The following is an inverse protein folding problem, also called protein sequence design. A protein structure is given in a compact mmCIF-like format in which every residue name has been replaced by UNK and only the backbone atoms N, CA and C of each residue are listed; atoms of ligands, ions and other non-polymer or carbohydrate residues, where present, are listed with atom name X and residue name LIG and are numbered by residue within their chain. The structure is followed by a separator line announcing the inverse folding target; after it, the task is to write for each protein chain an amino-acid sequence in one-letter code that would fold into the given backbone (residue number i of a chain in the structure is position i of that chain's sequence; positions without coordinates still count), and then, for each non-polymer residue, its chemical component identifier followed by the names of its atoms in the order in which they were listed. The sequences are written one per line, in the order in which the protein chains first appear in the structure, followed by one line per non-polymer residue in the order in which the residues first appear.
data_IF_670466170774
#
_entry.id   IF_670466170774
#
_cell.length_a   1.000
_cell.length_b   1.000
_cell.length_c   1.000
_cell.angle_alpha   90.00
_cell.angle_beta   90.00
_cell.angle_gamma   90.00
#
_symmetry.space_group_name_H-M   'P 1'
#
loop_
_entity.id
_entity.type
_entity.pdbx_description
1 polymer ?
#
# COMPACT_ATOMS: atom_id res chain seq x y z
N UNK A 1 -32.94 22.65 -21.33
CA UNK A 1 -32.82 22.52 -20.07
C UNK A 1 -31.62 21.39 -20.34
N UNK A 2 -29.93 21.87 -20.10
CA UNK A 2 -29.21 21.27 -20.70
C UNK A 2 -28.86 20.21 -19.90
N UNK A 3 -29.09 18.95 -20.20
CA UNK A 3 -28.59 17.40 -19.70
C UNK A 3 -26.71 17.88 -19.59
N UNK A 4 -26.83 17.24 -18.55
CA UNK A 4 -25.08 17.77 -17.74
C UNK A 4 -24.99 16.37 -18.05
N UNK A 5 -23.86 16.35 -18.93
CA UNK A 5 -23.40 14.51 -18.91
C UNK A 5 -22.94 14.39 -18.01
N UNK A 6 -23.04 13.26 -17.28
CA UNK A 6 -21.96 12.51 -16.51
C UNK A 6 -21.19 12.37 -17.39
N UNK A 7 -19.81 12.51 -17.02
CA UNK A 7 -18.92 12.05 -17.77
C UNK A 7 -18.46 10.72 -16.77
N UNK A 8 -18.55 9.53 -17.88
CA UNK A 8 -18.41 8.30 -17.15
C UNK A 8 -16.70 8.21 -16.97
N UNK A 9 -16.69 8.39 -15.62
CA UNK A 9 -15.33 8.67 -14.69
C UNK A 9 -15.86 7.12 -14.25
N UNK A 10 -14.38 5.94 -15.08
CA UNK A 10 -14.23 4.82 -14.63
C UNK A 10 -13.99 4.69 -12.97
N UNK A 11 -15.66 3.93 -12.32
CA UNK A 11 -15.50 4.18 -11.19
C UNK A 11 -15.72 2.89 -10.94
N UNK A 12 -13.94 2.45 -10.07
CA UNK A 12 -14.19 0.91 -8.88
C UNK A 12 -15.02 1.01 -8.46
N UNK A 13 -16.25 0.98 -8.79
CA UNK A 13 -17.51 1.03 -7.94
C UNK A 13 -17.87 0.05 -6.86
N UNK A 14 -17.26 0.07 -5.48
CA UNK A 14 -18.01 -0.26 -4.83
C UNK A 14 -19.26 0.29 -4.28
N UNK A 15 -20.15 0.24 -4.89
CA UNK A 15 -21.55 1.00 -5.06
C UNK A 15 -22.32 0.83 -3.27
N UNK A 16 -21.72 -0.17 -2.22
CA UNK A 16 -21.64 -0.39 -0.94
C UNK A 16 -21.22 0.34 0.11
N UNK A 17 -20.01 1.40 -0.41
CA UNK A 17 -19.21 2.19 0.37
C UNK A 17 -19.08 3.73 -0.06
N UNK A 18 -19.49 5.23 0.76
CA UNK A 18 -19.21 6.30 -0.02
C UNK A 18 -17.56 6.27 -0.40
N UNK A 19 -17.64 7.96 -0.50
CA UNK A 19 -16.43 8.31 -1.02
C UNK A 19 -15.04 7.94 0.42
N UNK A 20 -15.51 8.46 1.43
CA UNK A 20 -14.88 8.45 2.26
C UNK A 20 -14.36 7.15 3.27
N UNK A 21 -15.08 6.08 2.91
CA UNK A 21 -15.14 4.56 3.21
C UNK A 21 -14.05 4.26 1.83
N UNK A 22 -14.07 4.52 0.87
CA UNK A 22 -13.60 3.90 0.09
C UNK A 22 -11.63 4.16 0.31
N UNK A 23 -11.91 5.75 0.64
CA UNK A 23 -10.68 6.11 0.81
C UNK A 23 -9.68 5.83 2.06
N UNK A 24 -10.47 4.76 3.19
CA UNK A 24 -10.62 4.60 4.32
C UNK A 24 -9.81 2.93 4.19
N UNK A 25 -10.33 2.39 3.26
CA UNK A 25 -10.58 0.65 3.06
C UNK A 25 -9.01 0.63 1.46
N UNK A 26 -8.90 1.81 1.02
CA UNK A 26 -7.74 1.60 0.48
C UNK A 26 -6.56 1.67 1.35
N UNK A 27 -6.64 2.96 2.13
CA UNK A 27 -5.26 3.89 3.05
C UNK A 27 -5.04 2.04 3.20
N UNK A 28 -6.14 1.49 4.12
CA UNK A 28 -5.89 0.33 5.12
C UNK A 28 -5.34 -0.64 4.13
N UNK A 29 -5.27 -0.44 3.40
CA UNK A 29 -4.90 -2.16 1.97
C UNK A 29 -3.56 -1.53 1.52
N UNK A 30 -3.22 -0.72 1.24
CA UNK A 30 -2.22 0.15 0.55
C UNK A 30 -0.99 0.11 2.03
N UNK A 31 -1.47 0.42 3.37
CA UNK A 31 -0.22 0.59 4.02
C UNK A 31 0.95 -0.17 4.11
N UNK A 32 0.84 -1.34 4.40
CA UNK A 32 2.52 -2.31 4.44
C UNK A 32 2.73 -2.04 2.93
N UNK A 33 2.40 -2.07 2.10
CA UNK A 33 2.90 -1.60 0.66
C UNK A 33 3.83 0.02 0.98
N UNK A 34 3.43 0.44 1.17
CA UNK A 34 3.94 2.50 1.44
C UNK A 34 5.23 1.93 2.42
N UNK A 35 4.89 1.04 3.92
CA UNK A 35 5.64 1.03 4.65
C UNK A 35 6.82 0.01 4.51
N UNK A 36 6.63 -0.91 3.61
CA UNK A 36 8.16 -1.33 2.51
C UNK A 36 8.68 -0.58 1.64
N UNK A 37 8.14 0.26 0.79
CA UNK A 37 8.83 0.82 0.19
C UNK A 37 9.70 1.89 1.27
N UNK A 38 9.46 2.47 2.39
CA UNK A 38 9.89 3.44 2.49
C UNK A 38 10.96 2.48 3.51
N UNK A 39 10.86 1.27 4.36
CA UNK A 39 12.03 0.40 4.44
C UNK A 39 13.13 0.31 3.14
N UNK A 40 12.79 0.05 2.17
CA UNK A 40 13.46 0.18 1.24
C UNK A 40 14.11 1.23 1.12
N UNK A 41 13.72 2.27 0.96
CA UNK A 41 14.50 3.69 0.59
C UNK A 41 15.76 3.64 1.81
N UNK A 42 15.28 3.35 3.23
CA UNK A 42 16.43 3.99 4.12
C UNK A 42 17.61 2.83 3.82
N UNK A 43 16.97 1.56 3.49
CA UNK A 43 18.27 0.34 3.49
C UNK A 43 19.25 0.63 2.49
N UNK A 44 18.52 1.24 1.03
CA UNK A 44 19.36 1.79 -0.14
C UNK A 44 20.07 2.82 0.13
N UNK A 45 19.50 4.14 0.86
CA UNK A 45 20.44 5.28 1.43
C UNK A 45 21.67 4.73 2.54
N UNK A 46 20.80 3.42 3.10
CA UNK A 46 22.27 2.60 4.51
C UNK A 46 23.14 1.98 3.60
N UNK A 47 22.97 1.01 2.87
CA UNK A 47 23.72 0.88 1.85
C UNK A 47 24.51 1.71 1.46
N UNK A 48 24.98 2.63 1.22
CA UNK A 48 25.93 3.79 0.53
C UNK A 48 27.35 3.68 2.07
N UNK A 49 26.81 3.55 2.92
CA UNK A 49 27.53 3.84 4.17
C UNK A 49 28.01 2.37 4.45
N UNK A 50 27.14 1.16 4.72
CA UNK A 50 27.38 -0.07 5.61
C UNK A 50 27.13 -0.94 4.06
N UNK A 51 28.20 -1.58 3.25
CA UNK A 51 28.00 -2.65 2.45
C UNK A 51 27.18 -3.58 2.89
N UNK A 52 25.59 -3.43 2.34
CA UNK A 52 24.55 -4.85 2.49
C UNK A 52 24.59 -5.83 1.76
N UNK A 53 24.44 -7.15 1.92
CA UNK A 53 23.74 -8.23 0.72
C UNK A 53 22.74 -7.79 0.22
N UNK A 54 22.27 -7.63 -0.87
CA UNK A 54 21.24 -7.60 -1.66
C UNK A 54 20.59 -8.22 -0.86
N UNK A 55 20.34 -9.81 -0.22
CA UNK A 55 19.30 -10.38 0.24
C UNK A 55 18.79 -9.43 1.54
N UNK A 56 19.21 -8.58 2.12
CA UNK A 56 19.11 -7.85 3.15
C UNK A 56 18.48 -6.84 2.66
N UNK A 57 18.79 -6.27 1.64
CA UNK A 57 18.28 -5.04 1.04
C UNK A 57 16.65 -5.15 0.51
N UNK A 58 16.63 -6.24 0.08
CA UNK A 58 15.52 -6.63 -0.48
C UNK A 58 14.51 -7.37 0.62
N UNK A 59 15.06 -8.17 0.92
CA UNK A 59 14.08 -9.31 1.77
C UNK A 59 13.65 -8.38 3.29
N UNK A 60 14.34 -7.60 4.10
CA UNK A 60 14.01 -6.89 4.68
C UNK A 60 12.54 -5.86 4.91
N UNK A 61 12.40 -5.51 3.86
CA UNK A 61 11.27 -4.66 3.49
C UNK A 61 10.08 -5.57 2.81
N UNK A 62 10.55 -6.51 2.07
CA UNK A 62 9.61 -7.95 2.01
C UNK A 62 8.68 -8.38 3.67
N UNK A 63 9.69 -8.32 4.57
CA UNK A 63 9.34 -9.06 5.73
C UNK A 63 8.89 -7.98 6.51
N UNK A 64 9.06 -6.59 6.66
CA UNK A 64 8.07 -5.90 7.07
C UNK A 64 6.81 -5.33 6.38
N UNK A 65 6.75 -6.05 5.24
CA UNK A 65 5.13 -5.97 4.39
C UNK A 65 4.38 -6.83 4.86
N UNK A 66 5.01 -7.88 5.16
CA UNK A 66 3.79 -9.29 5.98
C UNK A 66 4.11 -8.73 7.42
N UNK A 67 4.81 -8.25 8.17
CA UNK A 67 4.73 -8.00 9.51
C UNK A 67 3.55 -6.96 9.68
N UNK A 68 4.13 -5.92 9.17
CA UNK A 68 2.71 -4.59 8.83
C UNK A 68 1.97 -4.68 8.47
N UNK A 69 1.29 -5.88 7.85
CA UNK A 69 0.17 -6.67 7.02
C UNK A 69 -0.45 -7.05 8.10
N UNK A 70 0.26 -8.16 8.48
CA UNK A 70 -0.40 -8.67 10.25
C UNK A 70 -0.50 -8.27 11.19
N UNK A 71 0.18 -6.90 11.47
CA UNK A 71 -0.10 -5.95 12.61
C UNK A 71 -1.58 -4.93 12.06
N UNK A 72 -1.65 -4.48 11.49
CA UNK A 72 -2.55 -3.67 10.29
C UNK A 72 -3.88 -4.44 10.32
N UNK A 73 -3.89 -5.91 9.77
CA UNK A 73 -5.34 -6.32 9.84
C UNK A 73 -6.21 -6.66 11.42
N UNK A 74 -5.75 -6.63 12.39
CA UNK A 74 -5.60 -7.24 13.47
C UNK A 74 -6.02 -5.84 14.18
N UNK A 75 -4.66 -4.21 14.59
CA UNK A 75 -4.89 -3.08 14.84
C UNK A 75 -4.91 -2.12 14.11
N UNK A 76 -6.02 -2.04 13.23
CA UNK A 76 -6.02 -0.82 12.14
C UNK A 76 -6.23 0.40 13.39
N UNK A 77 -5.52 1.04 12.83
CA UNK A 77 -5.84 2.59 13.64
C UNK A 77 -5.80 3.81 12.50
N UNK A 78 -7.24 3.75 12.10
CA UNK A 78 -8.18 4.91 11.26
C UNK A 78 -7.37 5.98 11.35
N UNK A 79 -6.93 6.78 12.26
CA UNK A 79 -6.47 8.31 12.57
C UNK A 79 -5.11 8.28 12.12
N UNK A 80 -4.43 7.16 12.56
CA UNK A 80 -2.57 6.78 12.40
C UNK A 80 -2.79 6.91 10.53
N UNK A 81 -3.73 5.56 10.22
CA UNK A 81 -3.47 5.58 8.35
C UNK A 81 -3.52 6.26 7.67
N UNK A 82 -4.90 7.85 8.15
CA UNK A 82 -4.89 8.40 7.36
C UNK A 82 -4.46 9.65 7.41
N UNK A 83 -3.96 10.19 8.46
CA UNK A 83 -2.81 10.86 8.48
C UNK A 83 -1.39 10.53 7.55
N UNK A 84 -0.94 9.27 7.86
CA UNK A 84 0.21 8.71 7.22
C UNK A 84 -0.21 8.58 5.48
N UNK A 85 -1.46 8.26 5.06
CA UNK A 85 -2.17 8.52 3.81
C UNK A 85 -2.04 10.04 2.69
N UNK A 86 -2.53 10.85 3.88
CA UNK A 86 -2.51 12.44 3.98
C UNK A 86 -1.03 12.96 3.77
N UNK A 87 0.08 12.40 4.19
CA UNK A 87 1.35 12.66 4.47
C UNK A 87 2.08 12.47 3.39
N UNK A 88 2.97 11.26 4.35
CA UNK A 88 4.36 10.58 3.33
C UNK A 88 3.93 9.34 2.89
N UNK A 89 2.44 8.50 2.94
CA UNK A 89 2.07 7.79 2.18
C UNK A 89 1.62 8.21 0.59
N UNK A 90 1.37 9.70 0.51
CA UNK A 90 0.68 10.41 -0.60
C UNK A 90 1.25 9.67 -1.47
N UNK A 91 0.85 9.54 -3.31
CA UNK A 91 0.87 9.22 -3.70
C UNK A 91 2.48 10.03 -4.49
N UNK A 92 2.42 11.06 -4.47
CA UNK A 92 2.67 12.12 -5.04
C UNK A 92 4.22 12.52 -3.97
N UNK A 93 4.18 12.73 -2.70
CA UNK A 93 5.41 12.57 -1.76
C UNK A 93 6.24 11.20 -2.31
N UNK A 94 5.81 10.17 -2.52
CA UNK A 94 6.01 8.82 -2.72
C UNK A 94 6.60 8.78 -3.16
N UNK A 95 5.87 9.27 -5.21
CA UNK A 95 7.20 9.39 -6.17
C UNK A 95 8.00 10.67 -6.01
N UNK A 96 7.66 11.68 -5.60
CA UNK A 96 8.95 12.74 -5.25
C UNK A 96 9.80 12.11 -5.11
N UNK A 97 10.31 11.26 -2.98
CA UNK A 97 10.89 11.00 -2.91
C UNK A 97 11.64 9.90 -3.45
N UNK A 98 11.10 9.04 -3.96
CA UNK A 98 11.35 7.76 -4.74
C UNK A 98 12.45 8.31 -5.91
N UNK A 99 12.15 9.46 -6.83
CA UNK A 99 13.11 10.33 -7.66
C UNK A 99 13.96 11.17 -7.04
N UNK A 100 14.17 11.17 -5.94
CA UNK A 100 14.78 12.13 -5.39
C UNK A 100 15.93 11.22 -4.73
N UNK A 101 15.52 10.57 -4.29
CA UNK A 101 16.54 9.07 -3.50
C UNK A 101 17.09 8.46 -4.60
N UNK A 102 16.16 8.25 -5.37
CA UNK A 102 17.03 7.33 -6.83
C UNK A 102 18.12 8.34 -7.39
N UNK A 103 17.98 9.87 -7.65
CA UNK A 103 18.95 10.51 -8.30
C UNK A 103 20.62 10.24 -7.33
N UNK A 104 20.07 10.75 -5.88
CA UNK A 104 20.82 10.59 -5.15
C UNK A 104 21.86 9.37 -5.10
N UNK A 105 21.53 8.15 -5.14
CA UNK A 105 21.95 7.11 -5.29
C UNK A 105 22.69 6.91 -6.88
N UNK A 106 22.25 7.36 -7.56
CA UNK A 106 22.70 7.57 -9.19
C UNK A 106 24.29 8.19 -8.84
N UNK A 107 24.33 9.45 -8.25
CA UNK A 107 25.15 10.36 -7.81
C UNK A 107 26.29 9.68 -7.36
N UNK A 108 26.26 8.42 -6.08
CA UNK A 108 27.08 7.69 -5.17
C UNK A 108 26.81 6.61 -5.76
N UNK A 109 27.03 6.42 -7.41
CA UNK A 109 27.75 5.05 -7.90
C UNK A 109 27.15 4.23 -8.07
N UNK A 110 25.93 3.92 -7.64
CA UNK A 110 24.66 2.96 -7.56
C UNK A 110 23.39 2.95 -8.60
N UNK A 111 23.81 2.77 -9.96
CA UNK A 111 22.79 3.57 -11.33
C UNK A 111 21.14 1.99 -10.94
N UNK A 112 22.21 0.66 -10.53
CA UNK A 112 20.73 0.05 -10.64
C UNK A 112 19.74 0.46 -9.33
N UNK A 113 20.41 0.27 -8.47
CA UNK A 113 19.50 0.81 -7.16
C UNK A 113 18.63 1.90 -7.43
N UNK A 114 19.23 3.14 -7.52
CA UNK A 114 18.65 4.22 -8.85
C UNK A 114 17.64 4.22 -9.48
N UNK A 115 17.94 3.15 -10.04
CA UNK A 115 16.43 3.23 -11.08
C UNK A 115 15.47 2.27 -10.79
N UNK A 116 15.14 1.36 -9.94
CA UNK A 116 14.35 0.69 -8.98
C UNK A 116 13.71 1.56 -7.99
N UNK A 117 14.85 2.10 -7.24
CA UNK A 117 14.13 3.13 -6.10
C UNK A 117 13.72 4.14 -6.90
N UNK A 118 13.50 4.93 -8.32
CA UNK A 118 12.80 5.90 -9.22
C UNK A 118 12.01 5.06 -9.65
N UNK A 119 11.60 3.93 -10.26
CA UNK A 119 10.72 3.46 -10.80
C UNK A 119 9.68 2.64 -9.90
N UNK A 120 9.92 2.71 -8.21
CA UNK A 120 9.16 1.89 -7.47
C UNK A 120 8.51 3.35 -7.02
N UNK A 121 8.86 4.29 -6.73
CA UNK A 121 8.40 5.33 -6.42
C UNK A 121 7.12 5.63 -7.34
N UNK A 122 7.45 6.42 -8.87
CA UNK A 122 6.36 6.71 -9.69
C UNK A 122 5.42 5.44 -9.81
N UNK A 123 5.71 4.27 -9.87
CA UNK A 123 4.92 3.03 -10.74
C UNK A 123 4.29 2.21 -9.60
N UNK A 124 4.79 2.21 -8.26
CA UNK A 124 4.53 1.44 -7.62
C UNK A 124 4.31 -0.11 -7.78
N UNK A 125 4.76 -0.81 -8.47
CA UNK A 125 4.85 -2.16 -8.79
C UNK A 125 6.07 -2.90 -8.86
N UNK A 126 7.07 -2.97 -8.16
CA UNK A 126 8.17 -3.38 -8.04
C UNK A 126 8.35 -4.66 -7.06
N UNK A 127 8.02 -4.79 -5.78
CA UNK A 127 7.92 -5.62 -5.01
C UNK A 127 6.47 -6.38 -4.89
N UNK A 128 7.09 -7.98 -4.65
CA UNK A 128 6.03 -8.47 -4.21
C UNK A 128 4.83 -7.77 -2.87
N UNK A 129 3.98 -7.41 -3.13
CA UNK A 129 3.03 -7.21 -1.78
C UNK A 129 2.74 -8.68 -1.24
N UNK A 130 3.11 -9.14 -0.49
CA UNK A 130 3.24 -10.39 0.28
C UNK A 130 2.17 -10.24 1.06
N UNK A 131 2.19 -8.89 1.65
CA UNK A 131 0.69 -8.51 2.75
C UNK A 131 -0.70 -9.07 2.04
N UNK A 132 -0.65 -8.63 0.58
CA UNK A 132 -1.85 -9.06 -0.46
C UNK A 132 -2.37 -10.83 -0.22
N UNK A 133 -1.48 -11.73 -0.38
CA UNK A 133 -1.75 -12.84 -0.32
C UNK A 133 -2.40 -13.48 1.30
N UNK A 134 -1.37 -12.36 2.29
CA UNK A 134 -1.78 -12.40 3.66
C UNK A 134 -3.34 -12.41 4.04
N UNK A 135 -3.78 -11.13 3.41
CA UNK A 135 -4.96 -10.45 3.69
C UNK A 135 -6.01 -11.67 2.77
N UNK A 136 -5.53 -12.07 1.38
CA UNK A 136 -6.45 -13.05 0.90
C UNK A 136 -6.51 -14.65 1.62
N UNK A 137 -5.43 -15.08 2.49
CA UNK A 137 -5.21 -15.76 3.15
C UNK A 137 -6.28 -15.81 4.54
N UNK A 138 -6.30 -14.64 4.97
CA UNK A 138 -7.04 -14.47 6.71
C UNK A 138 -8.34 -14.01 6.14
N UNK A 139 -8.87 -12.96 4.96
CA UNK A 139 -10.17 -13.27 4.47
C UNK A 139 -10.80 -14.93 3.92
N UNK A 140 -10.01 -15.80 3.84
CA UNK A 140 -10.72 -16.79 3.19
C UNK A 140 -11.61 -17.47 3.71
N UNK A 141 -11.75 -17.31 5.30
CA UNK A 141 -12.70 -17.82 5.90
C UNK A 141 -14.05 -17.62 6.02
N UNK A 142 -14.39 -15.72 5.63
CA UNK A 142 -15.40 -14.85 5.09
C UNK A 142 -15.74 -15.50 3.75
N UNK A 143 -14.90 -16.02 3.12
CA UNK A 143 -15.44 -16.36 1.61
C UNK A 143 -15.74 -14.70 0.79
N UNK A 144 -14.93 -13.79 1.25
CA UNK A 144 -15.04 -12.59 0.27
C UNK A 144 -13.68 -11.97 0.24
N UNK A 145 -13.49 -10.66 -0.64
CA UNK A 145 -11.80 -9.96 -0.99
C UNK A 145 -11.77 -9.60 0.45
N UNK A 146 -10.75 -9.40 0.69
CA UNK A 146 -9.95 -8.44 2.10
C UNK A 146 -10.74 -7.83 2.44
N UNK A 147 -10.48 -6.36 0.88
CA UNK A 147 -11.14 -5.07 1.02
C UNK A 147 -13.12 -4.87 1.69
N UNK A 148 -13.59 -6.11 1.41
CA UNK A 148 -15.17 -5.98 1.92
C UNK A 148 -15.16 -6.47 3.37
N UNK A 149 -13.97 -7.60 3.49
CA UNK A 149 -14.09 -7.84 5.05
C UNK A 149 -13.68 -7.24 6.24
N UNK A 150 -12.52 -6.33 5.67
CA UNK A 150 -12.53 -4.80 6.13
C UNK A 150 -13.83 -3.98 6.41
N UNK A 151 -14.61 -4.36 5.33
CA UNK A 151 -15.19 -2.68 5.21
C UNK A 151 -16.64 -3.12 6.46
N UNK A 152 -16.73 -4.70 6.16
CA UNK A 152 -17.77 -4.95 7.05
C UNK A 152 -17.58 -5.11 8.41
N UNK A 153 -16.29 -5.25 9.22
CA UNK A 153 -15.93 -4.79 10.41
C UNK A 153 -16.10 -4.04 10.72
N UNK A 154 -15.24 -2.54 9.99
CA UNK A 154 -14.90 -1.53 10.39
C UNK A 154 -16.46 -0.45 10.43
N UNK A 155 -17.42 -0.97 9.42
CA UNK A 155 -18.16 -0.02 9.20
C UNK A 155 -19.69 -0.47 9.76
N UNK A 156 -19.82 -2.09 9.47
CA UNK A 156 -21.13 -2.55 9.87
C UNK A 156 -21.81 -2.98 8.51
N UNK A 157 -21.40 -2.82 7.50
CA UNK A 157 -21.81 -2.90 6.29
C UNK A 157 -22.50 -4.27 6.30
N UNK A 158 -23.41 -4.79 5.59
CA UNK A 158 -23.44 -6.44 4.97
C UNK A 158 -23.98 -6.47 3.72
N UNK A 159 -23.27 -7.05 2.84
CA UNK A 159 -23.27 -7.26 1.60
C UNK A 159 -23.70 -8.49 1.09
N UNK A 160 -24.42 -8.48 0.07
CA UNK A 160 -25.36 -9.61 -0.39
C UNK A 160 -24.92 -10.55 -0.61
N UNK A 161 -23.37 -10.89 -0.82
CA UNK A 161 -22.51 -12.05 -0.85
C UNK A 161 -21.96 -12.36 -0.23
N UNK A 162 -22.44 -12.04 1.50
CA UNK A 162 -21.90 -12.62 2.79
C UNK A 162 -22.20 -13.88 3.25
N UNK A 163 -21.47 -14.71 2.45
CA UNK A 163 -21.87 -15.92 3.07
C UNK A 163 -21.78 -16.47 4.11
N UNK A 164 -21.39 -15.80 5.16
CA UNK A 164 -20.73 -15.96 6.51
C UNK A 164 -21.79 -15.52 7.50
N UNK A 165 -22.09 -15.81 8.10
CA UNK A 165 -22.51 -15.32 9.99
C UNK A 165 -21.88 -15.13 11.48
N UNK A 166 -20.82 -14.75 10.75
CA UNK A 166 -19.76 -14.55 11.40
C UNK A 166 -19.43 -12.62 11.39
#
# INVERSE_FOLDING_TARGET
MAMKTERNTYKLNNPYLNNDEKIIVESWFQLPGNVMFYTFLLLAIYHLYNSMSLIYLFGIPVFVNLLVGWINWYVYNRQLATKLALSLFHPVITGILGVVVGVFLYLRGEPLLALITAFTGIFSFLFPELHIMLYSVLAQKYGMHPKYVFAKKQFGITFPFNNSDE
#
